data_IF_405221933369
#
_entry.id   IF_405221933369
#
_cell.length_a   1.000
_cell.length_b   1.000
_cell.length_c   1.000
_cell.angle_alpha   90.00
_cell.angle_beta   90.00
_cell.angle_gamma   90.00
#
_symmetry.space_group_name_H-M   'P 1'
#
loop_
_entity.id
_entity.type
_entity.pdbx_description
1 polymer ?
#
# COMPACT_ATOMS: atom_id res chain seq x y z
N UNK A 1 24.76 -10.12 -5.28
CA UNK A 1 23.75 -9.37 -4.33
C UNK A 1 24.09 -8.99 -3.16
N UNK A 2 24.55 -7.90 -3.08
CA UNK A 2 25.18 -7.36 -1.93
C UNK A 2 24.01 -7.55 -0.84
N UNK A 3 24.29 -7.60 0.00
CA UNK A 3 23.29 -7.47 1.35
C UNK A 3 22.63 -6.24 1.66
N UNK A 4 22.82 -5.04 1.05
CA UNK A 4 21.49 -3.95 1.10
C UNK A 4 21.32 -3.98 -0.03
N UNK A 5 21.62 -4.81 -1.41
CA UNK A 5 21.16 -5.07 -2.54
C UNK A 5 19.58 -5.50 -2.31
N UNK A 6 19.83 -6.39 -1.47
CA UNK A 6 18.82 -7.72 -1.13
C UNK A 6 17.82 -6.88 -0.12
N UNK A 7 18.34 -6.20 0.64
CA UNK A 7 17.23 -5.45 1.36
C UNK A 7 16.30 -4.40 0.92
N UNK A 8 16.96 -3.41 0.22
CA UNK A 8 16.26 -2.74 -0.71
C UNK A 8 15.38 -3.67 -1.77
N UNK A 9 15.80 -4.06 -2.42
CA UNK A 9 15.16 -5.25 -3.06
C UNK A 9 13.76 -5.92 -2.72
N UNK A 10 14.12 -5.97 -1.29
CA UNK A 10 12.90 -6.63 -0.24
C UNK A 10 12.05 -6.00 -0.11
N UNK A 11 12.41 -4.33 0.05
CA UNK A 11 11.17 -2.98 0.52
C UNK A 11 11.45 -2.91 -0.78
N UNK A 12 11.58 -2.65 -1.86
CA UNK A 12 10.27 -2.21 -2.94
C UNK A 12 9.72 -3.19 -3.69
N UNK A 13 9.62 -4.68 -3.63
CA UNK A 13 8.96 -5.69 -3.90
C UNK A 13 7.39 -5.66 -2.76
N UNK A 14 8.04 -5.27 -1.32
CA UNK A 14 6.82 -4.96 -0.51
C UNK A 14 5.93 -3.75 -0.56
N UNK A 15 6.86 -2.86 -1.31
CA UNK A 15 6.01 -1.13 -1.82
C UNK A 15 5.35 -1.74 -2.99
N UNK A 16 5.58 -1.88 -3.80
CA UNK A 16 5.05 -2.54 -4.45
C UNK A 16 3.67 -3.50 -4.63
N UNK A 17 3.76 -4.42 -4.17
CA UNK A 17 2.95 -5.55 -3.44
C UNK A 17 1.51 -4.33 -3.06
N UNK A 18 1.55 -3.27 -2.06
CA UNK A 18 1.17 -2.49 -1.33
C UNK A 18 0.12 -1.89 -2.63
N UNK A 19 1.26 -1.42 -3.52
CA UNK A 19 0.79 -0.16 -4.31
C UNK A 19 -0.37 -1.12 -5.88
N UNK A 20 -0.11 -2.00 -5.85
CA UNK A 20 -1.01 -2.82 -7.00
C UNK A 20 -2.16 -3.57 -6.21
N UNK A 21 -2.35 -3.60 -5.07
CA UNK A 21 -3.54 -3.85 -3.81
C UNK A 21 -3.98 -2.79 -3.98
N UNK A 22 -3.48 -1.73 -3.68
CA UNK A 22 -4.62 -0.02 -4.49
C UNK A 22 -4.82 0.05 -5.78
N UNK A 23 -4.66 -0.10 -6.45
CA UNK A 23 -4.48 -0.40 -7.99
C UNK A 23 -5.48 -1.27 -8.64
N UNK A 24 -5.30 -2.66 -7.81
CA UNK A 24 -6.66 -3.16 -7.96
C UNK A 24 -8.24 -2.86 -7.77
N UNK A 25 -7.88 -2.38 -6.66
CA UNK A 25 -9.17 -1.31 -5.72
C UNK A 25 -9.44 -0.38 -6.80
N UNK A 26 -8.75 0.65 -7.22
CA UNK A 26 -8.73 1.51 -8.16
C UNK A 26 -9.44 1.31 -9.28
N UNK A 27 -8.80 0.14 -10.34
CA UNK A 27 -9.08 -0.45 -11.48
C UNK A 27 -10.52 -0.76 -10.89
N UNK A 28 -11.12 -1.65 -10.25
CA UNK A 28 -12.45 -1.58 -10.36
C UNK A 28 -13.67 -1.15 -9.53
N UNK A 29 -12.88 0.31 -9.02
CA UNK A 29 -13.94 1.80 -8.74
C UNK A 29 -14.14 2.29 -10.21
N UNK A 30 -13.19 2.21 -11.00
CA UNK A 30 -13.09 3.18 -12.09
C UNK A 30 -13.72 2.07 -13.80
N UNK A 31 -14.08 1.36 -13.25
CA UNK A 31 -13.97 0.12 -14.53
C UNK A 31 -15.37 0.84 -15.69
N UNK A 32 -15.87 1.97 -14.83
CA UNK A 32 -17.47 2.14 -15.18
C UNK A 32 -18.52 1.02 -15.34
N UNK A 33 -18.80 -0.01 -14.20
CA UNK A 33 -19.83 -0.76 -14.11
C UNK A 33 -20.57 -0.44 -12.94
N UNK A 34 -21.74 -0.48 -12.87
CA UNK A 34 -22.50 -0.44 -11.59
C UNK A 34 -21.94 -1.16 -10.71
N UNK A 35 -21.99 -0.61 -9.38
CA UNK A 35 -21.32 -1.51 -8.22
C UNK A 35 -22.81 -2.26 -7.96
N UNK A 36 -22.74 -3.87 -7.93
CA UNK A 36 -23.35 -4.48 -7.84
C UNK A 36 -23.20 -4.60 -6.15
N UNK A 37 -24.19 -5.34 -5.55
CA UNK A 37 -23.93 -5.80 -4.09
C UNK A 37 -22.85 -7.09 -3.53
N UNK A 38 -22.36 -7.28 -4.49
CA UNK A 38 -21.51 -8.52 -4.80
C UNK A 38 -20.77 -7.74 -4.85
N UNK A 39 -20.30 -6.94 -6.29
CA UNK A 39 -18.74 -6.11 -5.83
C UNK A 39 -18.91 -5.30 -4.71
N UNK A 40 -19.41 -4.62 -4.37
CA UNK A 40 -19.52 -3.90 -3.16
C UNK A 40 -18.54 -4.62 -2.05
N UNK A 41 -19.09 -5.84 -1.37
CA UNK A 41 -18.76 -6.58 -0.75
C UNK A 41 -17.64 -7.34 -0.71
N UNK A 42 -16.79 -7.34 -2.04
CA UNK A 42 -15.44 -7.83 -2.73
C UNK A 42 -14.72 -6.40 -2.55
N UNK A 43 -15.19 -5.23 -3.03
CA UNK A 43 -14.43 -4.13 -2.73
C UNK A 43 -14.66 -3.94 -1.39
N UNK A 44 -15.35 -4.37 -0.55
CA UNK A 44 -15.24 -3.88 1.27
C UNK A 44 -14.14 -4.84 1.89
N UNK A 45 -14.05 -6.57 1.27
CA UNK A 45 -13.30 -7.05 1.90
C UNK A 45 -11.89 -7.07 1.47
N UNK A 46 -11.68 -6.02 0.01
CA UNK A 46 -10.16 -6.04 -0.28
C UNK A 46 -9.39 -4.91 0.81
N UNK A 47 -10.47 -3.75 0.43
CA UNK A 47 -10.71 -2.28 1.40
C UNK A 47 -9.67 -2.93 2.71
N UNK A 48 -10.42 -3.74 3.69
CA UNK A 48 -10.20 -4.42 4.84
C UNK A 48 -8.59 -4.74 4.96
N UNK A 49 -8.51 -6.09 4.32
CA UNK A 49 -7.09 -6.66 4.23
C UNK A 49 -6.13 -5.35 3.88
N UNK A 50 -5.96 -4.40 2.86
CA UNK A 50 -5.13 -3.42 2.42
C UNK A 50 -5.37 -2.81 3.80
N UNK A 51 -6.28 -2.57 4.51
CA UNK A 51 -6.05 -1.43 6.01
C UNK A 51 -5.36 -2.16 7.16
N UNK A 52 -5.87 -3.63 7.35
CA UNK A 52 -5.10 -4.24 8.10
C UNK A 52 -3.40 -4.63 7.41
N UNK A 53 -2.94 -4.63 6.52
CA UNK A 53 -1.34 -4.48 5.75
C UNK A 53 -0.91 -3.57 6.25
N UNK A 54 -1.48 -2.27 5.99
CA UNK A 54 -0.92 -0.84 6.43
C UNK A 54 -0.76 -0.79 8.01
N UNK A 55 -1.62 -1.18 8.73
CA UNK A 55 -1.47 -0.63 9.80
C UNK A 55 -0.60 -1.78 10.54
N UNK A 56 -1.11 -2.58 10.17
CA UNK A 56 0.52 -3.70 11.06
C UNK A 56 1.68 -3.29 10.57
N UNK A 57 2.02 -2.89 9.33
CA UNK A 57 3.26 -1.79 8.55
C UNK A 57 3.63 -0.85 9.26
N UNK A 58 2.45 0.00 9.27
CA UNK A 58 2.48 0.97 10.54
C UNK A 58 2.94 1.09 11.75
N UNK A 59 2.89 -0.02 12.62
CA UNK A 59 2.83 -0.54 13.54
C UNK A 59 4.54 -0.92 13.94
N UNK A 60 4.25 -1.87 13.01
CA UNK A 60 5.97 -2.73 13.34
C UNK A 60 7.36 -1.95 12.61
N UNK A 61 6.71 -1.49 11.45
CA UNK A 61 7.97 -0.20 10.60
C UNK A 61 8.57 -1.49 9.67
N UNK A 62 8.08 -2.77 9.61
CA UNK A 62 9.05 -3.96 8.88
C UNK A 62 7.66 -4.54 7.65
N UNK A 63 8.54 -5.17 6.46
CA UNK A 63 8.07 -5.68 5.73
C UNK A 63 7.23 -7.11 6.19
N UNK A 64 7.49 -7.52 6.98
CA UNK A 64 7.30 -8.99 7.26
C UNK A 64 6.15 -8.67 8.48
N UNK A 65 5.65 -7.53 9.01
CA UNK A 65 4.92 -7.35 9.78
C UNK A 65 4.70 -7.64 11.32
N UNK A 66 6.20 -8.21 11.80
CA UNK A 66 6.72 -8.16 12.94
C UNK A 66 7.61 -7.49 14.00
N UNK A 67 7.55 -7.24 15.06
CA UNK A 67 8.24 -6.32 16.05
C UNK A 67 9.62 -6.92 16.19
N UNK A 68 10.49 -6.71 15.30
CA UNK A 68 12.27 -6.81 15.74
C UNK A 68 12.94 -5.20 14.75
N UNK A 69 13.85 -5.00 14.78
CA UNK A 69 15.01 -3.95 14.76
C UNK A 69 14.42 -4.06 12.97
N UNK A 70 14.17 -2.65 12.21
CA UNK A 70 13.74 -1.81 11.36
C UNK A 70 15.76 -1.60 10.29
N UNK A 71 15.81 -2.36 9.30
CA UNK A 71 16.74 -1.76 8.59
C UNK A 71 16.50 -0.75 8.16
N UNK A 72 17.75 0.35 7.53
CA UNK A 72 17.78 1.07 7.10
C UNK A 72 17.04 1.49 6.29
N UNK A 73 16.37 0.43 5.30
CA UNK A 73 15.46 0.65 4.01
C UNK A 73 14.55 0.68 4.57
N UNK A 74 14.08 -0.01 5.37
CA UNK A 74 12.37 -0.17 5.92
C UNK A 74 12.45 1.33 7.23
N UNK A 75 13.55 1.51 7.64
CA UNK A 75 13.04 2.48 8.48
C UNK A 75 13.11 3.95 7.53
N UNK A 76 14.01 3.98 6.57
CA UNK A 76 13.75 5.43 5.20
C UNK A 76 12.30 5.22 4.73
N UNK A 77 11.95 3.95 3.95
CA UNK A 77 11.20 4.04 3.02
C UNK A 77 10.24 3.70 3.24
N UNK A 78 10.00 2.40 3.85
CA UNK A 78 8.58 1.79 4.21
C UNK A 78 8.00 1.94 5.57
N UNK A 79 8.41 2.41 6.55
CA UNK A 79 8.06 2.56 7.77
C UNK A 79 7.26 3.72 7.01
N UNK A 80 7.96 5.14 6.75
CA UNK A 80 6.98 6.24 6.26
C UNK A 80 5.95 6.23 5.87
N UNK A 81 6.51 5.03 4.55
CA UNK A 81 5.23 5.16 3.46
C UNK A 81 4.24 4.23 3.99
N UNK A 82 4.37 3.60 4.44
CA UNK A 82 2.80 2.69 5.50
C UNK A 82 2.24 3.72 6.26
N UNK A 83 3.11 4.44 6.66
CA UNK A 83 2.43 4.99 8.21
C UNK A 83 1.63 6.09 7.58
N UNK A 84 2.01 7.07 6.37
CA UNK A 84 1.08 8.12 5.85
C UNK A 84 0.09 7.16 4.77
N UNK A 85 0.58 6.00 4.60
CA UNK A 85 -1.02 5.84 3.76
C UNK A 85 -1.85 5.65 4.67
N UNK A 86 -1.67 4.38 6.02
CA UNK A 86 -2.43 4.10 7.18
C UNK A 86 -3.31 5.92 7.59
N UNK A 87 -2.51 6.69 8.09
CA UNK A 87 -3.06 7.76 8.43
C UNK A 87 -4.13 8.20 7.01
N UNK A 88 -3.33 8.54 5.90
CA UNK A 88 -4.59 8.79 4.68
C UNK A 88 -6.07 8.00 4.25
N UNK A 89 -5.84 6.61 4.56
CA UNK A 89 -6.86 6.09 4.27
C UNK A 89 -8.42 6.29 5.13
N UNK A 90 -8.50 6.64 5.28
CA UNK A 90 -9.40 7.32 6.79
C UNK A 90 -10.32 6.36 6.40
N UNK A 91 -10.96 5.45 5.47
CA UNK A 91 -12.43 5.10 5.43
C UNK A 91 -12.70 4.14 6.21
N UNK A 92 -14.03 4.10 6.61
CA UNK A 92 -14.70 2.65 7.32
C UNK A 92 -15.07 1.94 6.00
N UNK A 93 -14.68 0.38 7.19
CA UNK A 93 -13.82 -1.00 6.47
C UNK A 93 -16.04 -1.40 5.51
N UNK A 94 -16.73 -0.96 5.95
CA UNK A 94 -18.34 -1.19 5.96
C UNK A 94 -18.91 0.26 4.98
N UNK A 95 -18.06 1.03 4.49
CA UNK A 95 -17.91 2.38 3.95
C UNK A 95 -18.64 2.03 2.32
N UNK A 96 -19.50 2.47 1.80
CA UNK A 96 -19.93 2.93 0.21
C UNK A 96 -18.79 3.05 -0.69
N UNK A 97 -18.68 1.79 -1.19
CA UNK A 97 -17.53 2.72 -2.37
C UNK A 97 -18.15 3.47 -3.72
N UNK A 98 -19.40 3.26 -3.87
CA UNK A 98 -20.24 4.26 -4.90
C UNK A 98 -20.40 5.68 -4.35
N UNK A 99 -20.46 5.96 -2.99
CA UNK A 99 -20.81 7.25 -2.33
C UNK A 99 -20.06 7.94 -1.39
N UNK A 100 -18.53 7.04 -1.24
CA UNK A 100 -17.92 7.55 -0.07
C UNK A 100 -16.85 8.18 -1.08
N UNK A 101 -15.56 8.67 0.04
CA UNK A 101 -14.45 9.14 -0.59
C UNK A 101 -13.18 8.43 -1.51
N UNK A 102 -13.44 7.38 -1.42
CA UNK A 102 -12.35 6.08 -1.81
C UNK A 102 -11.83 5.89 -2.92
N UNK A 103 -12.10 6.74 -3.94
CA UNK A 103 -10.91 7.13 -4.63
C UNK A 103 -10.29 8.32 -4.41
N UNK A 104 -10.80 9.13 -3.78
CA UNK A 104 -9.71 9.97 -3.67
C UNK A 104 -8.81 9.61 -2.54
N UNK A 105 -9.52 9.04 -1.49
CA UNK A 105 -8.18 8.48 -0.16
C UNK A 105 -7.16 7.19 -0.86
N UNK A 106 -8.05 6.21 -1.72
CA UNK A 106 -7.14 5.80 -2.18
C UNK A 106 -6.00 6.08 -3.10
N UNK A 107 -6.09 7.43 -4.15
CA UNK A 107 -4.98 7.96 -4.80
C UNK A 107 -3.94 8.50 -3.27
N UNK A 108 -4.54 9.25 -3.03
CA UNK A 108 -3.85 9.90 -2.15
C UNK A 108 -2.58 8.67 -1.19
N UNK A 109 -3.47 7.75 -0.53
CA UNK A 109 -2.58 6.52 -0.28
C UNK A 109 -1.78 5.82 -1.10
N UNK A 110 -2.00 5.90 -2.22
CA UNK A 110 -0.94 5.50 -3.64
C UNK A 110 0.08 6.91 -3.66
N UNK A 111 -0.26 7.59 -3.71
CA UNK A 111 0.56 8.72 -4.02
C UNK A 111 1.76 8.66 -2.89
N UNK A 112 1.28 8.69 -1.59
CA UNK A 112 2.18 8.01 -0.43
C UNK A 112 3.41 6.98 -0.84
N UNK A 113 2.94 5.95 -0.91
CA UNK A 113 3.40 4.67 -1.42
C UNK A 113 4.70 4.56 -2.68
N UNK A 114 3.95 5.41 -3.59
CA UNK A 114 4.49 5.20 -5.09
C UNK A 114 5.85 6.52 -5.34
N UNK A 115 5.65 7.91 -3.96
CA UNK A 115 6.45 8.65 -3.87
C UNK A 115 7.84 7.87 -3.03
N UNK A 116 7.77 7.15 -2.34
CA UNK A 116 8.66 6.78 -1.87
C UNK A 116 9.46 5.25 -2.16
N UNK A 117 8.72 4.46 -3.22
CA UNK A 117 8.86 3.44 -4.09
C UNK A 117 9.74 3.98 -5.02
N UNK A 118 9.70 5.10 -5.63
CA UNK A 118 10.10 5.69 -7.10
C UNK A 118 11.78 6.34 -6.83
N UNK A 119 11.19 6.72 -5.16
CA UNK A 119 13.15 7.06 -5.00
C UNK A 119 13.90 5.66 -4.67
N UNK A 120 13.15 4.99 -3.65
CA UNK A 120 14.14 3.83 -3.56
C UNK A 120 14.60 2.96 -5.02
N UNK A 121 13.73 2.88 -5.51
CA UNK A 121 13.42 2.37 -7.34
C UNK A 121 14.74 3.27 -8.18
N UNK A 122 14.88 4.74 -7.97
CA UNK A 122 15.89 4.95 -8.73
C UNK A 122 17.33 4.84 -8.50
N UNK A 123 17.70 4.44 -6.60
CA UNK A 123 18.48 4.51 -6.25
C UNK A 123 18.78 2.70 -7.04
N UNK A 124 18.03 1.68 -6.53
CA UNK A 124 18.52 0.55 -6.46
C UNK A 124 17.60 0.00 -8.14
N UNK A 125 17.76 0.12 -9.40
CA UNK A 125 16.78 -0.01 -10.74
C UNK A 125 17.30 -1.73 -10.80
N UNK A 126 16.01 -2.09 -11.69
CA UNK A 126 15.96 -3.47 -11.99
C UNK A 126 17.00 -4.06 -12.99
N UNK A 127 18.06 -4.64 -13.00
CA UNK A 127 19.49 -5.10 -13.23
C UNK A 127 18.31 -5.52 -14.70
N UNK A 128 18.94 -4.96 -15.50
CA UNK A 128 18.95 -5.20 -17.39
C UNK A 128 19.52 -6.62 -17.72
#
# INVERSE_FOLDING_TARGET
>A
MDTKEKQARAVINALHTINHQIDDILNELTDGKPITSTKKADLQEKLGALKDKLKISAKTGTIDGKIREQNSFERRYFHPATQSADANLMLARNSNPANGNWLERLMIAQEDITHLLSQLTELYPPSQ
#
